data_IF_566065308206
#
_entry.id   IF_566065308206
#
_cell.length_a   1.000
_cell.length_b   1.000
_cell.length_c   1.000
_cell.angle_alpha   90.00
_cell.angle_beta   90.00
_cell.angle_gamma   90.00
#
_symmetry.space_group_name_H-M   'P 1'
#
loop_
_entity.id
_entity.type
_entity.pdbx_description
1 polymer ?
#
# COMPACT_ATOMS: atom_id res chain seq x y z
N UNK A 1 5.21 -10.99 12.47
CA UNK A 1 5.07 -10.67 11.26
C UNK A 1 3.44 -9.76 11.34
N UNK A 2 3.15 -8.40 11.07
CA UNK A 2 1.25 -8.52 11.13
C UNK A 2 1.10 -7.84 10.15
N UNK A 3 0.06 -7.81 9.35
CA UNK A 3 -0.69 -7.26 8.18
C UNK A 3 -2.41 -6.84 8.31
N UNK A 4 -2.12 -5.39 7.90
CA UNK A 4 -3.84 -5.27 8.03
C UNK A 4 -4.35 -4.10 7.24
N UNK A 5 -5.63 -3.93 7.20
CA UNK A 5 -6.18 -3.22 6.39
C UNK A 5 -7.22 -2.15 6.88
N UNK A 6 -7.07 -2.15 8.00
CA UNK A 6 -8.31 -0.88 8.77
C UNK A 6 -8.16 0.09 8.03
N UNK A 7 -8.68 1.01 8.30
CA UNK A 7 -8.85 3.11 8.33
C UNK A 7 -7.62 3.24 9.34
N UNK A 8 -6.39 4.51 8.72
CA UNK A 8 -5.78 4.59 9.50
C UNK A 8 -6.37 4.65 10.68
N UNK A 9 -5.02 4.38 12.07
CA UNK A 9 -6.07 4.73 13.67
C UNK A 9 -6.72 4.03 14.22
N UNK A 10 -7.29 3.19 12.98
CA UNK A 10 -8.47 2.63 14.03
C UNK A 10 -8.15 0.98 14.62
N UNK A 11 -6.86 0.56 14.75
CA UNK A 11 -6.40 -0.15 15.36
C UNK A 11 -5.78 0.53 16.78
N UNK A 12 -5.46 2.10 16.91
CA UNK A 12 -5.08 2.13 18.17
C UNK A 12 -5.86 1.84 19.39
N UNK A 13 -7.27 2.15 19.26
CA UNK A 13 -7.81 1.92 20.51
C UNK A 13 -7.32 0.46 20.69
N UNK A 14 -7.39 -0.70 20.10
CA UNK A 14 -6.83 -1.86 20.99
C UNK A 14 -5.53 -2.07 21.01
N UNK A 15 -4.52 -1.03 21.09
CA UNK A 15 -3.10 -1.36 21.20
C UNK A 15 -2.61 -2.28 20.20
N UNK A 16 -3.68 -2.39 19.02
CA UNK A 16 -2.80 -2.99 17.77
C UNK A 16 -1.96 -2.32 16.78
N UNK A 17 -1.96 -0.79 16.92
CA UNK A 17 -1.13 0.30 15.94
C UNK A 17 0.94 -0.14 15.88
N UNK A 18 1.08 0.30 15.30
CA UNK A 18 2.38 -0.06 15.18
C UNK A 18 3.23 0.36 15.89
N UNK A 19 3.21 1.74 16.85
CA UNK A 19 3.77 2.32 17.93
C UNK A 19 3.50 1.50 18.73
N UNK A 20 2.55 0.85 19.53
CA UNK A 20 2.26 0.22 20.59
C UNK A 20 2.62 -1.29 20.73
N UNK A 21 2.61 -1.83 19.21
CA UNK A 21 2.89 -3.39 18.81
C UNK A 21 4.64 -3.00 19.07
N UNK A 22 5.22 -2.07 18.68
CA UNK A 22 6.88 -2.35 18.65
C UNK A 22 7.55 -2.56 19.78
N UNK A 23 7.18 -1.77 20.50
CA UNK A 23 7.91 -1.52 21.94
C UNK A 23 7.78 -2.93 22.55
N UNK A 24 6.63 -3.72 22.26
CA UNK A 24 6.96 -5.44 22.70
C UNK A 24 7.29 -6.25 22.05
N UNK A 25 7.34 -5.90 20.92
CA UNK A 25 8.30 -6.61 19.35
C UNK A 25 9.10 -5.83 18.47
N UNK A 26 10.02 -5.79 19.40
CA UNK A 26 11.30 -4.91 18.56
C UNK A 26 11.06 -5.19 16.99
N UNK A 27 10.90 -6.52 16.83
CA UNK A 27 11.79 -7.26 15.23
C UNK A 27 10.28 -7.16 14.33
N UNK A 28 9.34 -6.68 14.68
CA UNK A 28 7.91 -6.49 14.34
C UNK A 28 8.29 -6.10 12.78
N UNK A 29 7.74 -7.05 11.80
CA UNK A 29 6.95 -6.62 9.89
C UNK A 29 6.15 -6.13 10.28
N UNK A 30 5.55 -4.98 10.19
CA UNK A 30 3.88 -4.51 10.37
C UNK A 30 3.60 -4.20 9.40
N UNK A 31 2.66 -4.29 8.33
CA UNK A 31 2.15 -3.76 7.18
C UNK A 31 1.03 -3.40 6.88
N UNK A 32 1.00 -2.09 6.35
CA UNK A 32 -0.68 -1.14 6.68
C UNK A 32 -0.45 -0.90 5.27
N UNK A 33 -2.04 -1.47 4.76
CA UNK A 33 -2.64 -1.53 3.43
C UNK A 33 -3.86 -0.51 3.49
N UNK A 34 -3.84 1.03 3.39
CA UNK A 34 -4.74 1.43 2.92
C UNK A 34 -5.13 2.36 1.76
N UNK A 35 -5.88 3.04 1.63
CA UNK A 35 -6.11 4.04 -0.05
C UNK A 35 -5.48 5.05 -0.26
N UNK A 36 -5.00 5.45 0.80
CA UNK A 36 -3.68 6.83 0.27
C UNK A 36 -2.93 7.10 1.09
N UNK A 37 -2.60 5.60 1.87
CA UNK A 37 -1.28 5.68 3.05
C UNK A 37 -2.02 6.31 4.32
N UNK A 38 -0.68 6.13 5.20
CA UNK A 38 -0.94 6.59 5.92
C UNK A 38 -0.65 8.05 7.18
N UNK A 39 -0.24 8.76 6.05
CA UNK A 39 0.17 9.99 5.56
C UNK A 39 -0.67 10.94 4.66
N UNK A 40 -0.46 12.39 4.72
CA UNK A 40 -1.15 13.36 3.89
C UNK A 40 -2.17 13.57 4.22
N UNK A 41 -3.10 14.00 3.26
CA UNK A 41 -4.18 15.01 3.67
C UNK A 41 -5.29 14.10 3.49
N UNK A 42 -5.48 12.98 2.61
CA UNK A 42 -6.46 12.29 2.14
C UNK A 42 -5.95 10.50 3.04
N UNK A 43 -5.11 10.60 3.92
CA UNK A 43 -4.78 9.37 4.90
C UNK A 43 -6.18 8.38 5.42
N UNK A 44 -7.00 9.71 5.62
CA UNK A 44 -8.44 9.36 6.66
C UNK A 44 -9.81 8.37 5.89
N UNK A 45 -9.24 9.28 4.12
CA UNK A 45 -10.06 8.91 3.53
C UNK A 45 -10.32 7.39 3.32
N UNK A 46 -11.85 6.35 3.08
CA UNK A 46 -12.20 5.58 2.61
C UNK A 46 -11.43 5.16 1.33
N UNK A 47 -10.54 3.84 1.13
CA UNK A 47 -10.35 3.74 -0.07
C UNK A 47 -10.85 2.53 -0.65
N UNK A 48 -11.25 2.22 -1.94
CA UNK A 48 -11.39 1.05 -2.20
C UNK A 48 -11.22 0.48 -3.70
N UNK A 49 -11.10 -0.49 -4.08
CA UNK A 49 -10.65 -0.61 -5.81
C UNK A 49 -10.87 0.48 -6.68
N UNK A 50 -12.25 0.18 -7.01
CA UNK A 50 -12.72 1.26 -7.98
C UNK A 50 -13.02 2.55 -7.85
N UNK A 51 -12.96 2.74 -7.25
CA UNK A 51 -12.10 4.19 -6.87
C UNK A 51 -11.30 4.75 -6.41
N UNK A 52 -10.00 3.65 -6.63
CA UNK A 52 -8.75 4.03 -6.85
C UNK A 52 -8.31 3.47 -8.23
N UNK A 53 -9.08 3.09 -9.31
CA UNK A 53 -8.78 2.99 -10.51
C UNK A 53 -8.87 3.44 -11.12
N UNK A 54 -10.41 4.74 -11.18
CA UNK A 54 -10.53 5.86 -11.20
C UNK A 54 -10.28 7.00 -11.10
N UNK A 55 -9.46 6.87 -9.84
CA UNK A 55 -8.42 8.05 -9.62
C UNK A 55 -7.11 8.14 -10.26
N UNK A 56 -6.18 7.12 -9.97
CA UNK A 56 -5.56 6.63 -10.32
C UNK A 56 -4.64 6.66 -11.84
N UNK A 57 -6.08 6.49 -12.51
CA UNK A 57 -5.82 7.52 -13.93
C UNK A 57 -6.16 5.30 -14.70
N UNK A 58 -6.19 4.57 -14.34
CA UNK A 58 -6.00 3.38 -14.93
C UNK A 58 -7.29 3.09 -15.77
N UNK A 59 -8.36 3.97 -15.52
CA UNK A 59 -9.71 4.17 -16.20
C UNK A 59 -9.82 4.33 -17.72
N UNK A 60 -8.73 5.57 -17.60
CA UNK A 60 -8.70 6.22 -18.88
C UNK A 60 -7.81 5.37 -19.80
N UNK A 61 -7.20 4.55 -19.28
CA UNK A 61 -6.25 3.58 -20.40
C UNK A 61 -6.91 2.30 -20.98
N UNK A 62 -8.61 2.12 -20.31
CA UNK A 62 -8.91 1.00 -20.63
C UNK A 62 -10.67 1.06 -20.80
N UNK A 63 -10.86 0.48 -21.77
CA UNK A 63 -12.01 0.35 -22.47
C UNK A 63 -11.61 0.73 -24.46
N UNK A 64 -12.50 1.03 -25.00
CA UNK A 64 -12.67 1.15 -26.40
C UNK A 64 -12.32 2.65 -26.59
N UNK A 65 -11.66 3.00 -27.63
CA UNK A 65 -10.77 3.95 -27.73
C UNK A 65 -11.58 5.46 -27.76
N UNK A 66 -12.77 5.27 -28.19
CA UNK A 66 -13.63 6.60 -28.04
C UNK A 66 -14.83 6.44 -26.79
N UNK A 67 -14.38 5.42 -25.76
CA UNK A 67 -15.60 5.13 -25.01
C UNK A 67 -15.45 5.67 -23.75
N UNK A 68 -16.21 5.75 -22.70
CA UNK A 68 -15.95 6.16 -21.10
C UNK A 68 -15.16 5.25 -21.00
N UNK A 69 -14.22 5.86 -19.83
CA UNK A 69 -13.30 5.35 -19.06
C UNK A 69 -13.64 4.06 -18.31
N UNK A 70 -13.31 2.97 -18.31
CA UNK A 70 -13.89 1.64 -17.69
C UNK A 70 -12.88 0.57 -17.04
N UNK A 71 -13.34 0.28 -15.82
CA UNK A 71 -12.68 -0.64 -14.85
C UNK A 71 -12.11 -1.80 -15.37
N UNK A 72 -10.99 -1.93 -14.92
CA UNK A 72 -10.34 -3.21 -15.26
C UNK A 72 -11.45 -4.63 -14.46
N UNK A 73 -11.68 -5.52 -15.23
CA UNK A 73 -12.75 -6.82 -15.11
C UNK A 73 -12.54 -7.17 -13.44
N UNK A 74 -11.33 -6.87 -12.96
CA UNK A 74 -11.01 -7.70 -11.56
C UNK A 74 -10.85 -6.21 -10.43
N UNK A 75 -10.24 -6.43 -9.67
CA UNK A 75 -10.11 -5.67 -8.10
C UNK A 75 -8.57 -5.15 -8.71
N UNK A 76 -8.12 -4.68 -9.61
CA UNK A 76 -6.59 -4.53 -9.73
C UNK A 76 -5.86 -3.57 -8.81
N UNK A 77 -6.23 -2.56 -8.27
CA UNK A 77 -5.47 -1.92 -7.31
C UNK A 77 -5.50 -2.85 -6.44
N UNK A 78 -6.55 -3.45 -5.65
CA UNK A 78 -6.09 -4.19 -4.50
C UNK A 78 -5.33 -5.78 -4.71
N UNK A 79 -5.18 -6.28 -5.97
CA UNK A 79 -4.31 -7.09 -6.44
C UNK A 79 -2.74 -6.65 -6.40
N UNK A 80 -3.05 -5.46 -6.86
CA UNK A 80 -1.39 -5.09 -7.10
C UNK A 80 -0.74 -4.48 -5.79
N UNK A 81 -1.49 -3.99 -4.99
CA UNK A 81 -1.02 -3.44 -4.10
C UNK A 81 -0.92 -4.62 -3.01
N UNK A 82 -1.99 -6.07 -2.96
CA UNK A 82 -1.34 -6.90 -2.49
C UNK A 82 0.25 -7.54 -2.96
N UNK A 83 0.47 -7.20 -3.88
CA UNK A 83 1.96 -7.98 -4.41
C UNK A 83 2.80 -7.09 -4.01
N UNK A 84 2.66 -5.74 -3.93
CA UNK A 84 3.70 -4.89 -3.52
C UNK A 84 3.86 -4.94 -2.18
N UNK A 85 2.75 -5.27 -1.14
CA UNK A 85 2.83 -6.10 0.19
C UNK A 85 3.47 -6.78 0.25
N UNK A 86 3.07 -7.92 -0.81
CA UNK A 86 4.03 -9.37 -0.85
C UNK A 86 5.70 -8.81 -0.69
N UNK A 87 6.12 -8.36 -1.68
CA UNK A 87 7.45 -7.99 -2.02
C UNK A 87 7.94 -6.97 -0.52
N UNK A 88 7.50 -6.03 -0.32
CA UNK A 88 7.83 -5.39 0.62
C UNK A 88 8.23 -6.19 1.88
N UNK A 89 7.48 -7.03 2.55
CA UNK A 89 7.10 -7.72 3.11
C UNK A 89 8.10 -9.00 3.39
N UNK A 90 8.59 -9.07 2.42
CA UNK A 90 10.17 -10.23 1.93
C UNK A 90 11.36 -9.80 2.85
N UNK A 91 11.52 -8.66 1.82
CA UNK A 91 12.61 -7.83 1.74
C UNK A 91 12.53 -7.35 3.35
N UNK A 92 11.53 -6.83 4.11
CA UNK A 92 11.39 -6.78 5.35
C UNK A 92 12.55 -8.15 6.09
N UNK A 93 11.56 -8.72 5.87
CA UNK A 93 11.79 -10.05 6.82
C UNK A 93 13.86 -10.27 6.36
N UNK A 94 13.83 -10.41 5.05
CA UNK A 94 15.19 -10.70 4.52
C UNK A 94 16.31 -9.58 5.15
N UNK A 95 15.95 -8.02 5.48
CA UNK A 95 16.81 -7.44 6.16
C UNK A 95 16.81 -7.58 7.61
N UNK A 96 15.72 -7.95 8.42
CA UNK A 96 15.71 -8.85 9.47
C UNK A 96 16.10 -9.68 9.77
N UNK A 97 16.73 -10.48 9.10
CA UNK A 97 17.16 -11.39 9.01
C UNK A 97 18.59 -11.76 8.59
N UNK A 98 19.21 -10.82 8.24
CA UNK A 98 20.73 -10.66 7.50
C UNK A 98 20.87 -8.91 8.18
N UNK A 99 21.09 -8.92 9.52
CA UNK A 99 21.59 -7.35 10.07
C UNK A 99 23.19 -6.99 9.29
N UNK A 100 23.30 -5.59 8.80
CA UNK A 100 24.87 -5.51 8.72
C UNK A 100 25.11 -5.69 7.25
N UNK A 101 24.30 -6.30 6.48
CA UNK A 101 24.07 -6.63 4.55
C UNK A 101 23.39 -4.91 3.86
N UNK A 102 22.68 -5.08 4.66
CA UNK A 102 21.65 -3.66 4.38
C UNK A 102 22.09 -2.23 5.28
N UNK A 103 22.07 -1.13 4.61
CA UNK A 103 22.38 0.13 5.35
C UNK A 103 21.18 0.42 6.39
N UNK A 104 20.03 -0.59 6.43
CA UNK A 104 19.01 -0.50 7.57
C UNK A 104 19.09 -1.11 8.57
N UNK A 105 20.83 -1.47 9.57
CA UNK A 105 20.10 -1.93 10.94
C UNK A 105 19.77 -3.18 11.10
N UNK A 106 19.25 -3.86 10.14
CA UNK A 106 18.54 -5.43 10.32
C UNK A 106 17.37 -5.62 11.60
N UNK A 107 16.60 -4.40 11.69
CA UNK A 107 15.37 -3.89 12.48
C UNK A 107 13.99 -4.68 12.33
N UNK A 108 13.17 -5.20 12.49
CA UNK A 108 11.56 -4.91 12.11
C UNK A 108 11.01 -3.35 11.68
N UNK A 109 10.20 -3.54 10.84
CA UNK A 109 9.89 -2.31 9.93
C UNK A 109 8.84 -1.74 9.89
N UNK A 110 8.01 -0.59 9.74
CA UNK A 110 6.50 -0.51 9.32
C UNK A 110 6.62 -0.20 7.90
N UNK A 111 5.50 -1.01 6.90
CA UNK A 111 5.50 -0.99 5.42
C UNK A 111 4.23 -0.22 5.41
N UNK A 112 4.13 1.09 4.96
CA UNK A 112 2.91 1.41 4.40
C UNK A 112 2.61 1.96 3.49
N UNK A 113 1.69 1.02 2.99
CA UNK A 113 1.21 0.90 1.25
C UNK A 113 -0.32 1.91 1.53
N UNK A 114 -0.50 2.49 -0.16
CA UNK A 114 -1.41 2.94 -0.70
C UNK A 114 -1.78 2.40 -1.81
N UNK A 115 -3.24 1.96 -1.93
CA UNK A 115 -3.69 1.33 -3.12
C UNK A 115 -3.25 2.64 -4.38
N UNK A 116 -3.83 3.71 -3.71
CA UNK A 116 -3.26 4.68 -5.09
C UNK A 116 -1.76 4.62 -5.96
N UNK A 117 -1.05 4.68 -4.38
CA UNK A 117 0.50 5.03 -5.11
C UNK A 117 0.75 3.47 -5.79
N UNK A 118 0.62 2.53 -5.85
CA UNK A 118 0.45 1.28 -6.08
C UNK A 118 -0.13 1.02 -7.24
N UNK A 119 -1.40 1.77 -7.58
CA UNK A 119 -1.97 2.00 -9.04
C UNK A 119 -1.21 3.24 -9.89
N UNK A 120 -1.21 4.45 -9.15
CA UNK A 120 -0.31 5.01 -9.71
C UNK A 120 1.25 4.27 -10.67
N UNK A 121 2.07 3.44 -9.90
CA UNK A 121 2.82 3.18 -10.09
C UNK A 121 2.95 2.21 -11.39
N UNK A 122 2.15 2.07 -11.96
CA UNK A 122 1.39 1.15 -13.10
C UNK A 122 1.67 2.14 -14.39
N UNK A 123 1.53 3.35 -14.07
CA UNK A 123 0.98 3.91 -15.46
C UNK A 123 1.98 4.54 -15.85
N UNK A 124 3.29 4.17 -15.68
CA UNK A 124 4.81 4.29 -16.70
C UNK A 124 4.54 4.85 -17.67
N UNK A 125 4.24 4.55 -18.73
CA UNK A 125 3.92 4.86 -19.85
C UNK A 125 3.01 6.22 -20.27
N UNK A 126 2.03 6.33 -18.82
CA UNK A 126 0.90 7.34 -19.30
C UNK A 126 0.91 8.25 -17.89
N UNK A 127 2.11 9.10 -17.77
CA UNK A 127 2.49 10.06 -16.79
C UNK A 127 1.48 11.27 -16.60
N UNK A 128 1.08 11.47 -17.75
CA UNK A 128 -0.10 12.88 -18.17
C UNK A 128 -1.32 12.31 -17.08
N UNK A 129 -1.88 10.79 -16.73
CA UNK A 129 -3.13 10.79 -16.61
C UNK A 129 -2.54 10.42 -14.96
N UNK A 130 -2.27 10.92 -14.18
CA UNK A 130 -1.58 10.33 -13.20
C UNK A 130 -2.01 11.78 -12.16
N UNK A 131 -3.10 11.84 -11.65
CA UNK A 131 -3.74 13.38 -11.06
C UNK A 131 -3.19 14.57 -10.38
#
# INVERSE_FOLDING_TARGET
>A
MLIENYKVGGLKKYGLDYAGMKEEFPDLVYCSISGFGQSGPKSHRAGYDFMIQAMGGIMSVTGEADGSPMKVGVGIADVMCGMYAAISILSAIRNRDHPGKFDAGGNGQHIDLALLDSQAAWLINFPDQII
#
